data_IF_259231465153
#
_entry.id   IF_259231465153
#
_cell.length_a   1.000
_cell.length_b   1.000
_cell.length_c   1.000
_cell.angle_alpha   90.00
_cell.angle_beta   90.00
_cell.angle_gamma   90.00
#
_symmetry.space_group_name_H-M   'P 1'
#
loop_
_entity.id
_entity.type
_entity.pdbx_description
1 polymer ?
#
# COMPACT_ATOMS: atom_id res chain seq x y z
N UNK A 1 -10.04 17.71 -23.93
CA UNK A 1 -9.22 16.88 -24.33
C UNK A 1 -8.21 16.46 -23.83
N UNK A 2 -8.00 15.95 -22.47
CA UNK A 2 -6.57 15.54 -21.68
C UNK A 2 -6.40 14.46 -22.71
N UNK A 3 -5.16 14.52 -23.38
CA UNK A 3 -4.22 13.63 -23.71
C UNK A 3 -4.01 12.40 -22.48
N UNK A 4 -4.74 11.48 -21.91
CA UNK A 4 -4.34 10.59 -21.16
C UNK A 4 -3.37 9.95 -21.31
N UNK A 5 -1.79 10.06 -20.82
CA UNK A 5 -1.08 9.30 -21.27
C UNK A 5 -1.51 7.30 -20.84
N UNK A 6 -1.48 6.64 -21.60
CA UNK A 6 -1.49 4.88 -21.06
C UNK A 6 -0.10 4.40 -20.91
N UNK A 7 0.23 4.51 -19.75
CA UNK A 7 0.89 3.32 -19.39
C UNK A 7 0.81 1.89 -19.63
N UNK A 8 1.39 1.29 -21.03
CA UNK A 8 0.81 -0.40 -21.04
C UNK A 8 2.01 -0.83 -20.21
N UNK A 9 2.61 -0.43 -19.20
CA UNK A 9 3.84 -1.10 -18.57
C UNK A 9 3.60 -1.09 -16.76
N UNK A 10 2.42 -0.53 -16.77
CA UNK A 10 1.87 0.14 -15.20
C UNK A 10 1.10 -1.61 -14.41
N UNK A 11 0.93 -1.71 -13.88
CA UNK A 11 0.64 -2.61 -13.04
C UNK A 11 1.15 -4.30 -13.35
N UNK A 12 2.43 -4.47 -12.81
CA UNK A 12 2.89 -5.61 -13.45
C UNK A 12 2.50 -6.75 -13.01
N UNK A 13 1.47 -7.00 -12.08
CA UNK A 13 0.52 -8.02 -11.92
C UNK A 13 -0.77 -8.08 -12.31
N UNK A 14 -1.73 -6.46 -12.44
CA UNK A 14 -3.02 -6.34 -12.76
C UNK A 14 -3.47 -4.87 -13.23
N UNK A 15 -3.81 -4.50 -14.35
CA UNK A 15 -3.52 -3.55 -14.84
C UNK A 15 -5.35 -2.63 -14.86
N UNK A 16 -6.33 -2.14 -13.58
CA UNK A 16 -7.12 -1.51 -14.06
C UNK A 16 -7.37 -0.08 -14.75
N UNK A 17 -8.02 -0.05 -16.00
CA UNK A 17 -8.33 0.74 -16.58
C UNK A 17 -9.52 1.36 -17.17
N UNK A 18 -9.58 2.87 -17.29
CA UNK A 18 -10.87 3.04 -17.74
C UNK A 18 -12.27 3.40 -16.67
N UNK A 19 -13.20 2.43 -17.19
CA UNK A 19 -14.28 2.67 -16.25
C UNK A 19 -14.69 1.23 -15.75
N UNK A 20 -13.65 0.47 -15.01
CA UNK A 20 -13.71 -0.59 -14.48
C UNK A 20 -13.65 -0.69 -13.05
N UNK A 21 -14.35 -1.53 -12.59
CA UNK A 21 -14.34 -1.47 -10.83
C UNK A 21 -14.50 -3.22 -10.59
N UNK A 22 -13.16 -4.05 -10.82
CA UNK A 22 -13.49 -5.49 -10.24
C UNK A 22 -13.53 -5.26 -8.80
N UNK A 23 -14.40 -6.36 -8.48
CA UNK A 23 -14.31 -7.39 -7.11
C UNK A 23 -12.63 -8.31 -7.54
N UNK A 24 -11.64 -7.93 -6.50
CA UNK A 24 -10.56 -8.49 -6.63
C UNK A 24 -10.11 -9.09 -4.62
N UNK A 25 -10.99 -10.71 -4.95
CA UNK A 25 -10.96 -11.13 -3.23
C UNK A 25 -9.95 -12.51 -2.93
N UNK A 26 -9.88 -12.35 -2.36
CA UNK A 26 -8.88 -13.57 -1.98
C UNK A 26 -7.80 -14.29 -3.07
N UNK A 27 -6.74 -13.15 -3.38
CA UNK A 27 -5.61 -13.51 -4.13
C UNK A 27 -4.21 -13.38 -3.69
N UNK A 28 -3.35 -13.50 -4.10
CA UNK A 28 -2.29 -13.24 -3.90
C UNK A 28 -1.46 -12.80 -4.81
N UNK A 29 -0.84 -11.50 -4.76
CA UNK A 29 -0.01 -11.20 -5.72
C UNK A 29 1.14 -10.80 -5.56
N UNK A 30 1.58 -11.97 -6.23
CA UNK A 30 3.51 -12.00 -5.25
C UNK A 30 4.59 -12.00 -6.51
N UNK A 31 5.67 -11.23 -6.03
CA UNK A 31 7.13 -11.23 -7.09
C UNK A 31 6.53 -10.31 -8.43
N UNK A 32 5.64 -9.63 -8.40
CA UNK A 32 5.44 -8.88 -9.89
C UNK A 32 6.37 -7.47 -10.16
N UNK A 33 6.66 -7.65 -10.98
CA UNK A 33 7.67 -6.41 -11.28
C UNK A 33 6.84 -5.81 -12.21
N UNK A 34 7.01 -4.30 -12.30
CA UNK A 34 7.02 -3.18 -13.28
C UNK A 34 7.89 -1.97 -13.69
N UNK A 35 7.68 -1.75 -14.89
CA UNK A 35 8.69 -0.62 -14.77
C UNK A 35 7.57 0.44 -16.09
N UNK A 36 6.87 1.18 -15.18
CA UNK A 36 7.54 2.46 -14.25
C UNK A 36 6.85 2.42 -12.98
N UNK A 37 5.47 1.75 -12.61
CA UNK A 37 5.02 1.90 -11.77
C UNK A 37 3.63 0.85 -11.42
N UNK A 38 2.97 0.62 -10.74
CA UNK A 38 2.23 -0.75 -10.04
C UNK A 38 2.84 -1.86 -9.94
N UNK A 39 3.73 -2.38 -8.95
CA UNK A 39 4.45 -3.36 -9.01
C UNK A 39 3.20 -4.87 -9.21
N UNK A 40 2.30 -4.77 -7.89
CA UNK A 40 1.21 -5.38 -8.41
C UNK A 40 -0.21 -4.91 -9.19
N UNK A 41 -0.36 -3.73 -8.42
CA UNK A 41 -2.04 -3.48 -9.11
C UNK A 41 -1.84 -1.92 -9.42
N UNK A 42 -2.00 -1.55 -10.97
CA UNK A 42 -2.01 0.10 -10.95
C UNK A 42 -3.88 0.00 -11.57
N UNK A 43 -4.07 0.97 -10.88
CA UNK A 43 -5.79 1.77 -10.83
C UNK A 43 -5.98 2.79 -11.43
N UNK A 44 -6.19 3.11 -12.39
CA UNK A 44 -6.33 4.30 -13.49
C UNK A 44 -7.88 4.54 -14.36
N UNK A 45 -8.68 5.13 -13.21
CA UNK A 45 -9.83 5.30 -14.15
C UNK A 45 -10.66 6.39 -15.36
N UNK A 46 -8.74 7.01 -15.62
CA UNK A 46 -9.46 8.18 -16.25
C UNK A 46 -10.58 9.09 -16.31
N UNK A 47 -10.93 9.72 -15.20
CA UNK A 47 -11.75 10.62 -14.41
C UNK A 47 -13.39 10.05 -14.20
N UNK A 48 -13.22 8.60 -14.75
CA UNK A 48 -14.63 7.78 -14.45
C UNK A 48 -14.94 7.78 -12.88
N UNK A 49 -15.58 8.17 -12.45
CA UNK A 49 -15.60 8.11 -10.79
C UNK A 49 -17.20 7.45 -10.33
N UNK A 50 -17.72 6.80 -11.08
CA UNK A 50 -19.06 5.90 -11.03
C UNK A 50 -19.03 5.03 -9.53
N UNK A 51 -17.40 4.23 -9.41
CA UNK A 51 -17.20 3.60 -8.57
C UNK A 51 -15.98 3.24 -7.89
N UNK A 52 -15.60 2.53 -7.49
CA UNK A 52 -13.82 1.89 -6.60
C UNK A 52 -13.88 0.40 -6.74
N UNK A 53 -12.33 0.05 -7.46
CA UNK A 53 -12.13 -1.02 -7.64
C UNK A 53 -11.94 -2.08 -6.00
N UNK A 54 -12.61 -2.71 -5.70
CA UNK A 54 -12.76 -3.38 -4.18
C UNK A 54 -11.87 -4.43 -4.10
N UNK A 55 -11.00 -4.39 -3.48
CA UNK A 55 -9.76 -5.60 -2.87
C UNK A 55 -9.84 -5.98 -1.55
N UNK A 56 -10.18 -7.42 -1.11
CA UNK A 56 -10.49 -7.76 0.31
C UNK A 56 -9.89 -9.16 0.08
N UNK A 57 -9.44 -9.45 1.37
CA UNK A 57 -8.54 -10.36 2.05
C UNK A 57 -7.45 -11.20 1.10
N UNK A 58 -6.60 -10.59 0.76
CA UNK A 58 -6.21 -10.33 -0.49
C UNK A 58 -3.90 -10.11 -0.09
N UNK A 59 -3.40 -10.51 -0.37
CA UNK A 59 -1.83 -10.64 -0.22
C UNK A 59 -1.67 -10.14 -1.17
N UNK A 60 -0.31 -9.20 -0.83
CA UNK A 60 1.02 -8.47 -2.38
C UNK A 60 2.21 -8.40 -1.33
N UNK A 61 2.92 -9.02 -1.88
CA UNK A 61 3.93 -9.98 -1.17
C UNK A 61 5.33 -9.26 -2.79
N UNK A 62 6.70 -8.85 -1.71
CA UNK A 62 7.16 -9.32 -2.71
C UNK A 62 7.84 -8.16 -4.71
N UNK A 63 6.29 -7.13 -4.52
CA UNK A 63 6.02 -7.10 -5.72
C UNK A 63 7.06 -5.73 -5.74
N UNK A 64 7.71 -5.47 -7.02
CA UNK A 64 8.76 -3.97 -7.25
C UNK A 64 8.27 -3.51 -8.40
N UNK A 65 8.43 -2.60 -8.51
CA UNK A 65 8.12 -0.90 -9.29
C UNK A 65 9.47 0.03 -9.31
N UNK A 66 9.56 0.56 -10.50
CA UNK A 66 10.74 1.35 -10.98
C UNK A 66 10.47 3.14 -10.03
N UNK A 67 8.89 3.12 -9.85
CA UNK A 67 8.95 4.16 -9.33
C UNK A 67 7.93 4.46 -8.26
N UNK A 68 6.77 4.12 -8.43
CA UNK A 68 5.92 4.79 -7.47
C UNK A 68 4.78 3.16 -7.08
N UNK A 69 3.81 3.18 -5.98
CA UNK A 69 2.79 1.61 -5.48
C UNK A 69 3.41 0.57 -5.91
N UNK A 70 4.35 0.13 -5.23
CA UNK A 70 4.96 -1.17 -5.48
C UNK A 70 4.18 -2.79 -5.46
N UNK A 71 3.14 -2.45 -4.10
CA UNK A 71 2.09 -3.09 -3.95
C UNK A 71 0.93 -2.64 -5.27
N UNK A 72 0.52 -1.23 -4.77
CA UNK A 72 -0.74 -0.62 -5.35
C UNK A 72 -0.09 1.03 -5.89
N UNK A 73 -0.65 1.21 -6.92
CA UNK A 73 -0.70 2.60 -7.46
C UNK A 73 -2.55 3.29 -7.62
N UNK A 74 -2.81 4.08 -7.00
CA UNK A 74 -4.43 4.64 -7.03
C UNK A 74 -3.73 6.04 -8.03
N UNK A 75 -3.91 5.79 -9.18
CA UNK A 75 -3.60 6.97 -10.02
C UNK A 75 -4.59 8.27 -10.06
N UNK A 76 -4.36 8.86 -10.57
CA UNK A 76 -4.74 10.65 -9.80
C UNK A 76 -6.63 10.57 -10.60
N UNK A 77 -7.42 10.51 -9.26
CA UNK A 77 -8.63 10.87 -9.64
C UNK A 77 -9.37 8.92 -9.61
N UNK A 78 -8.35 8.39 -9.49
CA UNK A 78 -9.22 6.72 -9.16
C UNK A 78 -9.74 6.85 -8.08
N UNK A 79 -10.14 5.40 -7.79
CA UNK A 79 -10.90 5.30 -6.45
C UNK A 79 -10.40 3.79 -6.37
N UNK A 80 -10.01 3.54 -5.14
CA UNK A 80 -9.95 1.91 -4.24
C UNK A 80 -10.61 1.72 -2.76
N UNK A 81 -11.42 0.68 -2.10
CA UNK A 81 -11.83 0.29 -1.26
C UNK A 81 -10.78 -1.07 -0.93
N UNK A 82 -10.44 -1.27 0.23
CA UNK A 82 -8.98 -2.26 0.31
C UNK A 82 -9.33 -2.45 1.72
N UNK A 83 -9.77 -3.79 2.08
CA UNK A 83 -10.54 -4.27 3.21
C UNK A 83 -9.46 -5.53 3.85
N UNK A 84 -9.03 -6.03 5.03
CA UNK A 84 -8.14 -6.68 5.29
C UNK A 84 -7.63 -7.59 4.83
N UNK A 85 -6.39 -6.23 3.74
CA UNK A 85 -5.09 -7.04 3.23
C UNK A 85 -3.74 -7.16 3.54
N UNK A 86 -2.84 -8.24 3.60
CA UNK A 86 -1.58 -7.76 3.73
C UNK A 86 -1.38 -7.22 2.69
N UNK A 87 0.72 -5.99 3.29
CA UNK A 87 1.46 -5.48 2.15
C UNK A 87 3.15 -5.82 2.73
N UNK A 88 3.46 -7.02 2.11
CA UNK A 88 4.69 -7.16 2.65
C UNK A 88 5.86 -7.44 2.21
N UNK A 89 7.18 -7.07 1.83
CA UNK A 89 8.38 -7.21 1.09
C UNK A 89 8.50 -6.60 -0.37
N UNK A 90 7.35 -5.50 -0.28
CA UNK A 90 7.14 -4.77 -1.52
C UNK A 90 8.32 -3.59 -1.42
N UNK A 91 8.73 -3.49 -2.89
CA UNK A 91 9.82 -2.44 -2.87
C UNK A 91 9.54 -1.31 -4.07
N UNK A 92 9.70 -0.03 -3.78
CA UNK A 92 9.72 0.75 -5.21
C UNK A 92 10.78 1.48 -5.24
N UNK A 93 10.78 2.55 -6.07
CA UNK A 93 11.52 3.21 -6.47
C UNK A 93 13.33 2.47 -6.77
N UNK A 94 12.85 1.27 -7.26
CA UNK A 94 14.15 0.26 -8.10
C UNK A 94 15.02 1.04 -9.10
N UNK A 95 14.81 2.07 -9.56
CA UNK A 95 15.22 2.78 -10.56
C UNK A 95 15.06 4.15 -10.70
N UNK A 96 15.71 4.99 -11.90
CA UNK A 96 15.37 5.95 -12.18
C UNK A 96 14.05 6.52 -12.61
N UNK A 97 13.79 7.42 -11.64
CA UNK A 97 12.14 7.83 -12.39
C UNK A 97 12.56 9.14 -13.09
N UNK A 98 11.81 8.10 -14.77
CA UNK A 98 11.99 8.35 -16.48
C UNK A 98 10.54 8.46 -16.51
N UNK A 99 9.33 9.15 -15.53
CA UNK A 99 7.98 9.20 -15.74
C UNK A 99 7.85 10.65 -15.50
N UNK A 100 8.82 11.34 -14.30
CA UNK A 100 8.77 12.48 -13.75
C UNK A 100 8.88 13.54 -14.75
N UNK A 101 8.49 14.94 -14.53
CA UNK A 101 9.34 16.29 -15.49
C UNK A 101 10.74 16.28 -15.29
N UNK A 102 11.93 16.39 -15.45
CA UNK A 102 12.89 16.76 -15.24
C UNK A 102 12.87 17.55 -14.02
N UNK A 103 13.61 17.24 -12.93
CA UNK A 103 13.57 18.62 -12.08
C UNK A 103 12.41 18.40 -10.29
N UNK A 104 11.24 18.05 -11.34
CA UNK A 104 10.04 17.29 -10.57
C UNK A 104 9.62 16.06 -9.82
N UNK A 105 10.74 15.29 -9.58
CA UNK A 105 11.08 14.01 -9.52
C UNK A 105 10.16 13.20 -8.39
N UNK A 106 9.41 12.28 -8.04
CA UNK A 106 8.19 11.86 -7.61
C UNK A 106 8.59 11.20 -6.12
N UNK A 107 8.34 11.67 -5.22
CA UNK A 107 8.38 11.46 -3.69
C UNK A 107 10.23 11.20 -3.44
N UNK A 108 11.16 12.40 -4.20
CA UNK A 108 12.33 12.07 -4.45
C UNK A 108 13.49 11.64 -3.59
N UNK A 109 13.24 12.32 -2.29
CA UNK A 109 14.22 12.40 -1.19
C UNK A 109 14.05 10.85 -0.26
N UNK A 110 12.27 10.55 -0.60
CA UNK A 110 12.31 9.30 0.82
C UNK A 110 11.55 8.05 -0.12
N UNK A 111 10.93 8.41 -1.56
CA UNK A 111 10.63 7.26 -2.20
C UNK A 111 9.18 7.09 -1.78
N UNK A 112 8.37 5.93 -2.70
CA UNK A 112 7.52 5.70 -2.32
C UNK A 112 7.17 4.84 -1.39
N UNK A 113 5.29 4.56 -1.05
CA UNK A 113 5.19 3.26 -0.56
C UNK A 113 4.93 2.77 -1.07
N UNK A 114 4.36 1.04 -0.33
CA UNK A 114 4.02 0.11 -1.51
C UNK A 114 2.41 0.10 -1.34
N UNK A 115 1.55 1.20 -0.83
CA UNK A 115 0.49 2.46 -1.62
C UNK A 115 0.72 3.01 -2.11
N UNK A 116 0.83 3.94 -3.27
CA UNK A 116 0.65 5.37 -3.30
C UNK A 116 -0.77 5.34 -4.01
N UNK A 117 -1.12 6.43 -3.32
CA UNK A 117 -2.14 7.44 -3.40
C UNK A 117 -1.88 8.82 -3.89
N UNK A 118 -2.13 9.13 -5.08
CA UNK A 118 -2.10 10.25 -6.00
C UNK A 118 -2.84 10.94 -5.48
N UNK A 119 -2.64 12.68 -6.16
CA UNK A 119 -3.72 13.73 -5.85
C UNK A 119 -4.90 13.46 -6.62
N UNK A 120 -6.08 13.50 -5.78
CA UNK A 120 -7.44 13.65 -6.50
C UNK A 120 -8.03 12.48 -6.45
N UNK A 121 -7.01 11.24 -5.97
CA UNK A 121 -7.85 10.35 -5.58
C UNK A 121 -8.08 9.59 -4.16
N UNK A 122 -9.23 8.88 -4.29
CA UNK A 122 -10.18 8.36 -3.49
C UNK A 122 -9.86 7.30 -2.58
N UNK A 123 -9.68 6.86 -1.51
CA UNK A 123 -8.96 5.78 -1.09
C UNK A 123 -9.65 5.03 0.44
N UNK A 124 -10.14 4.05 0.98
CA UNK A 124 -10.52 3.46 2.32
C UNK A 124 -9.77 2.16 2.40
N UNK A 125 -8.69 2.34 3.37
CA UNK A 125 -8.22 1.27 3.70
C UNK A 125 -8.18 0.60 5.05
N UNK A 126 -9.14 -0.39 5.09
CA UNK A 126 -9.51 -0.56 6.63
C UNK A 126 -8.99 -2.31 7.05
N UNK A 127 -8.49 -2.56 8.19
CA UNK A 127 -8.03 -3.70 8.86
C UNK A 127 -7.07 -4.45 8.03
N UNK A 128 -5.95 -3.27 7.20
CA UNK A 128 -4.72 -3.83 6.97
C UNK A 128 -3.62 -3.99 7.64
N UNK A 129 -2.90 -4.72 7.02
CA UNK A 129 -1.15 -4.88 7.78
C UNK A 129 -0.64 -4.05 6.38
N UNK A 130 0.45 -3.25 6.19
CA UNK A 130 1.87 -3.03 6.21
C UNK A 130 2.49 -3.04 6.77
N UNK A 131 3.48 -3.84 6.14
CA UNK A 131 4.57 -4.71 7.30
C UNK A 131 5.66 -5.56 6.23
N UNK A 132 7.27 -4.24 6.79
CA UNK A 132 8.48 -4.92 5.68
C UNK A 132 8.43 -4.43 4.28
N UNK A 133 8.12 -3.59 4.02
CA UNK A 133 7.96 -2.88 2.77
C UNK A 133 9.24 -1.69 2.97
N UNK A 134 9.53 -1.27 1.56
CA UNK A 134 10.29 0.01 1.10
C UNK A 134 9.53 0.93 2.18
N UNK A 135 8.58 1.18 1.98
CA UNK A 135 7.88 2.32 2.68
C UNK A 135 6.49 1.80 2.88
N UNK A 136 5.42 2.51 3.80
CA UNK A 136 4.36 1.71 4.01
C UNK A 136 3.29 2.97 2.99
N UNK A 137 2.80 3.80 3.51
CA UNK A 137 1.74 4.76 2.04
C UNK A 137 2.68 6.15 1.98
N UNK A 138 2.06 6.48 0.95
CA UNK A 138 2.08 7.70 0.53
C UNK A 138 0.87 8.30 0.06
N UNK A 139 0.53 9.21 0.61
CA UNK A 139 -0.94 9.49 0.47
C UNK A 139 -1.27 11.01 -0.09
N UNK A 140 -0.88 11.31 -1.38
CA UNK A 140 -1.08 12.97 -1.75
C UNK A 140 -2.68 13.32 -2.01
N UNK A 141 -3.68 12.49 -1.53
CA UNK A 141 -5.11 12.75 -1.37
C UNK A 141 -5.72 13.36 -0.50
N UNK A 142 -7.31 14.53 -0.33
CA UNK A 142 -7.49 14.94 0.49
C UNK A 142 -9.14 13.59 1.20
N UNK A 143 -9.00 14.03 2.66
CA UNK A 143 -9.70 13.09 3.15
C UNK A 143 -10.10 11.39 2.69
N UNK A 144 -8.70 10.89 2.39
CA UNK A 144 -8.79 9.41 2.38
C UNK A 144 -9.12 8.66 3.60
N UNK A 145 -9.55 7.56 3.26
CA UNK A 145 -9.62 6.79 4.90
C UNK A 145 -8.87 5.78 5.56
N UNK A 146 -7.99 6.05 6.72
CA UNK A 146 -7.24 4.65 7.39
C UNK A 146 -7.82 4.27 8.56
N UNK A 147 -8.79 2.88 8.54
CA UNK A 147 -9.27 2.59 9.59
C UNK A 147 -8.52 1.17 10.29
N UNK A 148 -8.45 0.55 11.62
CA UNK A 148 -8.04 0.03 12.14
C UNK A 148 -7.26 -1.14 11.45
N UNK A 149 -5.67 -0.05 10.38
CA UNK A 149 -5.03 -0.89 9.97
C UNK A 149 -3.47 -0.28 10.68
N UNK A 150 -2.52 -1.71 10.74
CA UNK A 150 -0.99 -1.76 11.12
C UNK A 150 -0.23 -1.30 9.98
N UNK A 151 0.51 -0.24 10.40
CA UNK A 151 1.76 0.28 9.96
C UNK A 151 3.10 -0.28 10.67
N UNK A 152 3.95 -1.15 10.21
CA UNK A 152 4.78 -1.71 10.75
C UNK A 152 5.97 -2.06 10.57
N UNK A 153 7.19 -1.30 10.93
CA UNK A 153 8.40 -1.66 10.40
C UNK A 153 8.91 -1.78 8.85
N UNK A 154 8.30 -0.94 8.26
CA UNK A 154 7.98 -0.95 6.64
C UNK A 154 9.52 -0.20 6.42
N UNK A 155 10.83 -1.14 6.86
CA UNK A 155 11.75 -0.78 6.57
C UNK A 155 12.88 -1.91 5.31
N UNK A 156 12.32 -2.74 4.96
CA UNK A 156 12.63 -3.60 3.49
C UNK A 156 13.95 -2.83 2.92
N UNK A 157 14.63 -3.45 2.14
CA UNK A 157 15.83 -2.71 1.55
C UNK A 157 15.74 -3.18 0.12
N UNK A 158 16.58 -2.15 -0.95
CA UNK A 158 16.20 -2.48 -2.15
C UNK A 158 15.61 -1.28 -3.07
N UNK A 159 15.09 -0.19 -2.37
CA UNK A 159 14.77 1.10 -2.87
C UNK A 159 16.04 2.32 -3.24
N UNK A 160 16.52 3.24 -3.92
CA UNK A 160 17.27 4.18 -4.14
C UNK A 160 16.99 5.42 -3.43
N UNK A 161 16.02 5.50 -3.31
CA UNK A 161 15.41 7.16 -2.82
C UNK A 161 16.40 7.60 -1.37
N UNK A 162 17.44 8.38 -1.17
CA UNK A 162 18.38 8.79 -0.59
C UNK A 162 17.99 8.79 1.22
N UNK A 163 17.25 9.25 2.00
CA UNK A 163 16.32 9.38 2.84
C UNK A 163 15.99 8.52 3.67
N UNK A 164 15.29 8.34 5.10
CA UNK A 164 15.09 7.11 5.59
C UNK A 164 13.63 6.88 5.18
N UNK A 165 13.39 5.60 5.45
CA UNK A 165 12.15 5.15 5.73
C UNK A 165 10.69 5.32 6.43
N UNK A 166 9.55 5.48 6.07
CA UNK A 166 8.52 5.75 6.52
C UNK A 166 7.01 4.90 6.27
N UNK A 167 6.56 5.16 7.50
CA UNK A 167 5.24 4.45 7.74
C UNK A 167 3.90 4.58 7.37
N UNK A 168 4.30 6.12 7.56
CA UNK A 168 2.87 7.02 6.67
C UNK A 168 3.67 8.32 6.06
N UNK A 169 2.95 9.13 5.01
CA UNK A 169 3.42 10.40 4.01
C UNK A 169 2.33 10.43 3.36
N UNK A 170 1.02 11.11 4.84
CA UNK A 170 -0.28 11.41 4.07
C UNK A 170 -0.13 12.95 4.28
N UNK A 171 -1.10 13.89 3.20
CA UNK A 171 -0.99 14.94 3.22
C UNK A 171 -2.32 15.79 3.92
N UNK A 172 -3.37 14.56 4.42
CA UNK A 172 -4.55 15.24 5.03
C UNK A 172 -5.02 13.50 5.85
N UNK A 173 -4.81 13.37 7.06
CA UNK A 173 -5.14 12.34 8.14
C UNK A 173 -6.14 12.51 8.70
N UNK A 174 -6.63 13.44 8.49
CA UNK A 174 -8.05 13.77 9.05
C UNK A 174 -9.54 12.57 9.53
N UNK A 175 -9.03 11.53 8.35
CA UNK A 175 -9.80 10.52 8.23
C UNK A 175 -9.06 9.26 8.84
N UNK A 176 -7.93 9.27 9.55
CA UNK A 176 -6.99 8.54 9.84
C UNK A 176 -7.16 7.79 11.35
N UNK A 177 -7.79 6.66 12.19
CA UNK A 177 -8.85 6.41 12.97
C UNK A 177 -8.58 5.34 13.54
N UNK A 178 -7.84 4.55 14.92
CA UNK A 178 -7.76 3.78 15.32
C UNK A 178 -6.67 2.83 14.68
N UNK A 179 -5.33 3.43 13.85
CA UNK A 179 -4.64 2.89 13.30
C UNK A 179 -3.31 2.60 14.39
N UNK A 180 -2.76 1.72 14.52
CA UNK A 180 -1.19 1.60 15.00
C UNK A 180 -0.29 1.52 13.84
N UNK A 181 0.45 2.62 14.35
CA UNK A 181 2.27 2.63 13.86
C UNK A 181 3.17 2.81 14.48
N UNK A 182 4.23 1.67 13.95
CA UNK A 182 5.20 1.69 14.81
C UNK A 182 6.24 1.38 13.42
N UNK A 183 7.65 2.19 14.36
CA UNK A 183 8.69 1.78 12.77
C UNK A 183 10.04 3.36 13.49
N UNK A 184 10.32 3.63 12.49
CA UNK A 184 12.03 4.66 12.96
C UNK A 184 11.08 5.88 12.81
N UNK A 185 10.37 5.92 11.46
CA UNK A 185 9.85 7.23 11.02
C UNK A 185 8.32 7.05 10.86
N UNK A 186 7.37 7.40 11.94
CA UNK A 186 5.95 6.61 11.86
C UNK A 186 5.54 7.78 11.47
N UNK A 187 5.42 8.88 11.08
CA UNK A 187 4.55 10.29 10.20
C UNK A 187 5.64 10.83 9.83
N UNK A 188 6.42 10.73 8.42
CA UNK A 188 6.99 11.94 7.59
C UNK A 188 6.37 13.57 7.83
N UNK A 189 5.35 13.92 7.86
CA UNK A 189 4.44 14.87 7.70
C UNK A 189 4.13 15.25 9.03
N UNK A 190 4.10 14.61 9.94
CA UNK A 190 3.27 14.85 11.51
C UNK A 190 1.70 15.34 11.37
N UNK A 191 1.36 14.51 10.19
CA UNK A 191 -0.14 15.03 10.71
C UNK A 191 -1.28 14.12 11.26
N UNK A 192 -0.92 12.84 11.66
CA UNK A 192 -1.54 11.80 12.26
C UNK A 192 -1.80 12.08 13.43
N UNK A 193 -2.68 12.26 14.03
CA UNK A 193 -3.43 12.86 15.77
C UNK A 193 -3.28 11.28 16.25
N UNK A 194 -1.93 11.62 17.47
CA UNK A 194 -1.88 10.53 18.43
C UNK A 194 -3.18 10.12 19.05
N UNK A 195 -4.40 11.13 19.38
CA UNK A 195 -5.65 10.55 20.33
C UNK A 195 -6.23 9.71 19.12
N UNK A 196 -6.14 9.81 18.16
CA UNK A 196 -7.28 8.99 17.50
C UNK A 196 -6.59 7.50 16.88
N UNK A 197 -5.06 7.61 17.13
CA UNK A 197 -4.15 6.58 16.73
C UNK A 197 -2.79 6.35 17.89
N UNK A 198 -2.63 4.90 17.55
CA UNK A 198 -1.58 4.55 18.42
C UNK A 198 0.09 4.87 17.78
N UNK A 199 0.45 5.87 18.05
CA UNK A 199 1.90 5.74 17.80
C UNK A 199 2.97 5.15 18.74
N UNK A 200 4.39 5.29 18.24
CA UNK A 200 5.40 3.91 19.12
C UNK A 200 4.31 2.95 19.81
N UNK A 201 3.52 2.05 18.96
CA UNK A 201 2.79 0.84 18.98
C UNK A 201 3.77 -0.17 19.47
N UNK A 202 3.12 -0.97 20.57
CA UNK A 202 3.93 -2.39 20.87
C UNK A 202 4.22 -3.13 19.76
N UNK A 203 5.38 -3.87 19.83
CA UNK A 203 5.10 -5.40 18.69
C UNK A 203 4.30 -5.83 18.77
N UNK A 204 3.85 -6.13 17.33
CA UNK A 204 1.88 -6.73 17.05
C UNK A 204 2.89 -8.52 17.15
N UNK A 205 3.88 -9.09 17.55
CA UNK A 205 4.09 -10.24 17.78
C UNK A 205 3.35 -11.30 16.39
N UNK A 206 3.69 -10.53 15.38
CA UNK A 206 2.94 -11.79 14.14
C UNK A 206 3.22 -13.31 14.29
N UNK A 207 1.84 -13.54 13.90
CA UNK A 207 2.44 -15.36 13.91
C UNK A 207 2.94 -15.12 12.62
N UNK A 208 3.16 -16.40 11.67
CA UNK A 208 3.70 -17.05 10.58
C UNK A 208 2.51 -16.54 9.63
N UNK A 209 1.83 -16.06 9.78
CA UNK A 209 0.39 -15.40 8.65
C UNK A 209 -0.08 -14.20 8.68
N UNK A 210 1.14 -13.84 9.49
CA UNK A 210 0.89 -11.77 9.65
C UNK A 210 -0.45 -11.29 10.63
N UNK A 211 -1.06 -12.88 11.51
CA UNK A 211 -1.80 -12.19 12.67
C UNK A 211 -1.31 -11.79 14.12
N UNK A 212 -1.24 -10.74 13.90
CA UNK A 212 -0.98 -9.89 15.55
C UNK A 212 -1.43 -10.99 16.77
N UNK A 213 0.32 -11.58 16.92
CA UNK A 213 -0.66 -11.81 18.48
C UNK A 213 -0.53 -11.36 20.12
N UNK A 214 -0.44 -9.98 19.66
CA UNK A 214 -0.21 -8.87 20.49
C UNK A 214 -1.69 -8.37 21.34
N UNK A 215 -2.46 -8.15 22.29
CA UNK A 215 -3.22 -8.42 22.75
C UNK A 215 -3.80 -6.53 22.06
N UNK A 216 -2.81 -5.65 22.17
CA UNK A 216 -3.35 -4.53 22.13
C UNK A 216 -3.30 -4.35 20.64
N UNK A 217 -3.50 -5.23 19.70
CA UNK A 217 -4.26 -4.89 17.93
C UNK A 217 -5.42 -6.14 17.85
N UNK A 218 -6.46 -5.95 19.38
CA UNK A 218 -8.02 -7.01 18.76
C UNK A 218 -8.50 -5.99 17.96
N UNK A 219 -8.56 -6.88 16.53
CA UNK A 219 -9.51 -6.26 15.32
C UNK A 219 -8.96 -4.78 14.89
N UNK A 220 -7.62 -4.95 14.96
CA UNK A 220 -6.78 -4.54 13.71
C UNK A 220 -6.08 -5.12 13.04
N UNK A 221 -5.84 -4.85 11.83
CA UNK A 221 -4.75 -5.78 11.24
C UNK A 221 -5.54 -6.52 10.39
N UNK A 222 -4.78 -6.82 9.50
CA UNK A 222 -4.83 -8.17 8.68
C UNK A 222 -5.19 -9.38 9.31
N UNK A 223 -6.16 -10.46 9.09
CA UNK A 223 -6.35 -11.76 9.51
C UNK A 223 -6.31 -12.22 8.45
N UNK A 224 -6.07 -13.45 8.01
CA UNK A 224 -6.39 -14.38 6.86
C UNK A 224 -7.58 -15.06 7.06
N UNK A 225 -8.54 -15.22 5.98
CA UNK A 225 -10.12 -15.58 5.60
C UNK A 225 -9.65 -17.18 5.15
N UNK A 226 -9.94 -17.98 5.76
CA UNK A 226 -9.59 -19.45 5.06
C UNK A 226 -8.48 -20.64 6.52
N UNK A 227 -9.32 -21.81 6.10
CA UNK A 227 -8.76 -22.92 7.08
C UNK A 227 -7.41 -23.21 7.01
N UNK A 228 -6.55 -23.63 8.19
CA UNK A 228 -5.65 -24.17 8.23
C UNK A 228 -4.93 -25.37 6.80
N UNK A 229 -4.17 -24.93 5.81
CA UNK A 229 -3.64 -26.46 5.58
C UNK A 229 -2.89 -27.31 6.40
N UNK A 230 -3.37 -28.10 7.35
CA UNK A 230 -2.64 -29.56 7.79
C UNK A 230 -2.12 -30.00 6.95
N UNK A 231 -0.13 -29.93 7.28
CA UNK A 231 0.70 -30.44 6.77
C UNK A 231 0.03 -31.82 5.76
N UNK A 232 0.39 -32.52 5.03
CA UNK A 232 -0.19 -34.01 5.02
C UNK A 232 1.47 -34.26 5.52
N UNK A 233 1.79 -35.30 6.39
CA UNK A 233 2.85 -35.74 6.86
C UNK A 233 3.31 -36.60 5.66
N UNK A 234 4.19 -36.23 4.86
CA UNK A 234 4.80 -37.59 4.19
C UNK A 234 4.83 -38.65 4.50
N UNK A 235 4.52 -39.61 4.77
CA UNK A 235 4.91 -40.64 5.15
C UNK A 235 5.15 -41.43 3.32
N UNK A 236 6.89 -41.52 3.04
CA UNK A 236 7.48 -42.65 2.38
C UNK A 236 8.32 -42.64 3.06
#
# INVERSE_FOLDING_TARGET
KQNLLFFYCDGGGIKIFGRSYPRIENVEVTGNVANPCGGGISIQHLGFQQDAVRITDSVFRDNRCQVTGSAIDVLPGSRAEITNCLFTGNVANTGPDTVSPPGELYNARHGSGALTVFPGSQVRVTGCTLTDNWNGVDDKGAGNHYTRTIFWQNTHSGGTAPEGRYELDIVDAKNVRGCFVGGATQDLRGTIDPKTNTLDAPDPEFDEWFGPRCPAYEGVGYRRVGKPVVPRSKEH
#
